data_IF_862681999296
#
_entry.id   IF_862681999296
#
_cell.length_a   1.000
_cell.length_b   1.000
_cell.length_c   1.000
_cell.angle_alpha   90.00
_cell.angle_beta   90.00
_cell.angle_gamma   90.00
#
_symmetry.space_group_name_H-M   'P 1'
#
loop_
_entity.id
_entity.type
_entity.pdbx_description
1 polymer ?
#
# COMPACT_ATOMS: atom_id res chain seq x y z
N UNK A 1 -10.81 -2.66 24.35
CA UNK A 1 -10.16 -1.73 23.13
C UNK A 1 -10.67 -1.78 21.78
N UNK A 2 -10.89 -1.05 20.87
CA UNK A 2 -11.48 -1.51 19.47
C UNK A 2 -9.94 -1.88 19.00
N UNK A 3 -10.20 -2.65 18.77
CA UNK A 3 -8.99 -3.37 17.68
C UNK A 3 -8.59 -1.74 16.50
N UNK A 4 -7.55 -1.23 16.58
CA UNK A 4 -7.51 -0.18 15.40
C UNK A 4 -7.24 -0.92 14.13
N UNK A 5 -8.06 -1.64 13.64
CA UNK A 5 -7.94 -1.98 12.20
C UNK A 5 -7.30 -0.82 11.46
N UNK A 6 -5.62 -0.79 11.61
CA UNK A 6 -4.73 -0.21 10.69
C UNK A 6 -5.18 -0.61 9.13
N UNK A 7 -5.28 0.92 8.60
CA UNK A 7 -6.12 0.30 6.69
C UNK A 7 -4.52 -0.78 5.98
N UNK A 8 -5.08 -1.96 5.43
CA UNK A 8 -4.28 -2.61 4.68
C UNK A 8 -3.96 -1.63 3.55
N UNK A 9 -3.37 -1.34 3.19
CA UNK A 9 -3.22 -0.74 1.79
C UNK A 9 -2.35 -1.85 0.22
N UNK A 10 -3.24 -1.82 -0.05
CA UNK A 10 -2.43 -2.92 -1.42
C UNK A 10 -1.71 -2.31 -2.79
N UNK A 11 -0.44 -2.88 -2.95
CA UNK A 11 -0.08 -2.12 -3.71
C UNK A 11 0.06 -3.85 -4.78
N UNK A 12 0.25 -2.95 -6.47
CA UNK A 12 0.47 -4.28 -7.46
C UNK A 12 1.20 -3.94 -8.23
N UNK A 13 1.79 -5.09 -9.09
CA UNK A 13 3.07 -4.89 -10.27
C UNK A 13 1.81 -4.21 -11.62
N UNK A 14 2.35 -3.65 -12.28
CA UNK A 14 1.45 -3.32 -13.39
C UNK A 14 0.65 -4.64 -14.05
N UNK A 15 0.79 -6.01 -14.43
CA UNK A 15 0.42 -6.84 -14.55
C UNK A 15 -0.65 -7.62 -13.65
N UNK A 16 -0.76 -7.35 -12.27
CA UNK A 16 -1.19 -7.10 -11.55
C UNK A 16 -0.96 -8.89 -10.90
N UNK A 17 0.15 -9.56 -11.24
CA UNK A 17 0.78 -10.94 -11.00
C UNK A 17 1.34 -10.87 -9.80
N UNK A 18 1.50 -9.48 -8.75
CA UNK A 18 2.19 -9.39 -7.83
C UNK A 18 1.63 -8.85 -6.68
N UNK A 19 0.74 -8.93 -5.45
CA UNK A 19 0.36 -8.45 -4.85
C UNK A 19 1.09 -7.75 -3.51
N UNK A 20 1.50 -6.83 -2.90
CA UNK A 20 2.00 -6.51 -1.53
C UNK A 20 0.98 -5.79 -1.07
N UNK A 21 0.93 -6.02 0.64
CA UNK A 21 -0.20 -5.79 1.47
C UNK A 21 1.00 -4.80 2.54
N UNK A 22 0.86 -3.28 2.61
CA UNK A 22 1.49 -2.85 3.85
C UNK A 22 0.15 -2.18 4.67
N UNK A 23 0.28 -2.10 5.65
CA UNK A 23 -0.19 -1.32 7.09
C UNK A 23 -0.31 0.26 6.83
N UNK A 24 -1.04 1.42 7.31
CA UNK A 24 -0.86 2.80 6.90
C UNK A 24 0.11 3.05 7.90
N UNK A 25 0.76 2.46 8.52
CA UNK A 25 2.17 2.68 9.23
C UNK A 25 3.09 2.16 8.36
N UNK A 26 2.98 1.53 6.96
CA UNK A 26 4.11 0.97 6.24
C UNK A 26 5.28 0.26 6.61
N UNK A 27 3.82 -0.90 7.79
CA UNK A 27 4.88 -2.00 8.49
C UNK A 27 4.40 -3.10 7.18
N UNK A 28 4.97 -4.08 6.70
CA UNK A 28 4.57 -5.29 5.49
C UNK A 28 3.88 -6.06 6.10
N UNK A 29 2.81 -6.71 5.80
CA UNK A 29 1.82 -7.78 6.11
C UNK A 29 2.30 -8.82 5.26
N UNK A 30 1.31 -8.88 4.32
CA UNK A 30 1.99 -9.84 3.06
C UNK A 30 2.35 -9.71 1.66
N UNK A 31 2.57 -10.94 0.87
CA UNK A 31 2.92 -10.87 -0.47
C UNK A 31 2.28 -12.11 -0.90
N UNK A 32 1.08 -11.64 -2.21
CA UNK A 32 0.93 -13.03 -2.96
C UNK A 32 1.24 -12.73 -4.39
N UNK A 33 1.96 -13.75 -5.29
CA UNK A 33 2.52 -13.74 -6.36
C UNK A 33 1.89 -14.96 -7.00
N UNK A 34 1.33 -14.86 -8.12
CA UNK A 34 0.60 -15.81 -8.93
C UNK A 34 1.37 -17.10 -9.81
N UNK A 35 0.75 -17.79 -9.97
CA UNK A 35 1.55 -19.13 -10.66
C UNK A 35 2.46 -18.27 -12.21
N UNK A 36 1.53 -17.14 -12.64
CA UNK A 36 2.38 -16.93 -14.07
C UNK A 36 3.75 -16.00 -13.68
N UNK A 37 3.77 -14.80 -12.25
CA UNK A 37 4.79 -14.23 -12.35
C UNK A 37 5.72 -15.49 -11.74
N UNK A 38 5.80 -16.90 -10.81
CA UNK A 38 7.12 -17.31 -10.49
C UNK A 38 7.42 -17.77 -12.40
N UNK A 39 6.62 -18.32 -13.05
CA UNK A 39 6.83 -19.27 -14.33
C UNK A 39 7.72 -18.26 -15.67
N UNK A 40 7.58 -16.75 -15.36
CA UNK A 40 8.88 -15.70 -15.76
C UNK A 40 10.27 -15.54 -15.32
N UNK A 41 10.85 -16.22 -14.12
CA UNK A 41 11.92 -16.33 -13.60
C UNK A 41 12.13 -15.77 -12.33
N UNK A 42 14.02 -15.86 -11.58
CA UNK A 42 13.93 -14.84 -10.85
C UNK A 42 13.91 -13.84 -11.18
N UNK A 43 14.63 -13.16 -12.38
CA UNK A 43 14.93 -12.01 -12.62
C UNK A 43 13.53 -11.20 -12.62
N UNK A 44 12.87 -11.84 -13.42
CA UNK A 44 11.73 -11.09 -13.86
C UNK A 44 10.56 -10.51 -12.78
N UNK A 45 10.74 -11.87 -11.45
CA UNK A 45 9.83 -11.94 -10.33
C UNK A 45 10.38 -10.39 -9.41
N UNK A 46 11.48 -10.41 -9.61
CA UNK A 46 11.87 -9.69 -8.37
C UNK A 46 11.96 -7.89 -8.91
N UNK A 47 11.84 -7.93 -10.48
CA UNK A 47 10.81 -6.15 -10.35
C UNK A 47 9.75 -6.59 -10.51
N UNK A 48 9.01 -7.44 -10.73
CA UNK A 48 7.64 -7.18 -10.15
C UNK A 48 7.05 -6.93 -8.52
N UNK A 49 8.00 -8.37 -7.74
CA UNK A 49 7.97 -7.67 -6.41
C UNK A 49 8.21 -6.26 -5.97
N UNK A 50 9.02 -5.71 -6.88
CA UNK A 50 9.69 -4.30 -6.29
C UNK A 50 8.68 -3.34 -6.85
N UNK A 51 8.24 -3.53 -7.59
CA UNK A 51 7.15 -2.85 -8.57
C UNK A 51 5.99 -2.42 -7.74
N UNK A 52 4.98 -3.69 -7.23
CA UNK A 52 4.43 -3.85 -6.37
C UNK A 52 4.71 -3.10 -4.74
N UNK A 53 6.08 -3.86 -4.49
CA UNK A 53 6.16 -2.92 -3.17
C UNK A 53 5.95 -1.10 -3.35
N UNK A 54 6.60 -0.69 -4.40
CA UNK A 54 6.97 0.65 -5.08
C UNK A 54 5.62 1.21 -4.93
N UNK A 55 3.92 0.53 -5.80
CA UNK A 55 3.29 0.95 -5.39
C UNK A 55 2.11 1.02 -3.89
N UNK A 56 2.70 0.13 -3.36
CA UNK A 56 1.98 -0.20 -1.83
C UNK A 56 2.62 1.08 -1.37
N UNK A 57 3.87 1.37 -1.18
CA UNK A 57 4.57 2.47 -0.78
C UNK A 57 4.16 4.06 -0.63
N UNK A 58 4.20 4.06 -2.22
CA UNK A 58 3.57 5.14 -2.85
C UNK A 58 2.06 5.81 -2.31
N UNK A 59 0.70 4.82 -2.39
CA UNK A 59 -0.69 4.21 -1.94
C UNK A 59 -0.44 4.83 -0.18
N UNK A 60 0.39 4.39 0.21
CA UNK A 60 0.66 4.50 1.73
C UNK A 60 0.84 6.08 1.86
N UNK A 61 1.64 6.42 1.55
CA UNK A 61 1.79 8.00 1.58
C UNK A 61 1.08 8.82 1.25
N UNK A 62 0.23 8.60 0.13
CA UNK A 62 -0.68 9.11 -0.24
C UNK A 62 -2.08 9.30 0.72
N UNK A 63 -2.34 8.02 1.14
CA UNK A 63 -3.54 7.73 2.09
C UNK A 63 -3.20 8.87 3.38
N UNK A 64 -2.01 8.44 3.91
CA UNK A 64 -1.32 9.47 4.48
C UNK A 64 -1.79 11.10 4.94
N UNK A 65 -1.31 11.53 3.82
CA UNK A 65 -1.11 13.16 3.25
C UNK A 65 -2.68 13.30 2.95
N UNK A 66 -3.93 12.68 2.36
CA UNK A 66 -5.28 13.12 2.29
C UNK A 66 -5.79 12.84 3.58
N UNK A 67 -5.36 11.93 4.61
CA UNK A 67 -6.02 11.99 6.24
C UNK A 67 -5.58 13.14 6.74
N UNK A 68 -4.08 13.62 6.20
CA UNK A 68 -3.93 14.66 7.35
C UNK A 68 -4.37 15.93 6.89
N UNK A 69 -4.41 16.41 5.05
CA UNK A 69 -5.38 17.09 4.71
C UNK A 69 -7.04 17.14 4.92
N UNK A 70 -7.71 15.77 5.07
CA UNK A 70 -9.21 16.08 5.74
C UNK A 70 -9.06 16.28 7.55
N UNK A 71 -7.93 15.88 8.05
CA UNK A 71 -7.44 16.41 9.85
C UNK A 71 -7.95 18.33 9.56
N UNK A 72 -7.15 18.71 9.07
CA UNK A 72 -6.99 19.86 8.92
C UNK A 72 -7.64 21.05 8.54
N UNK A 73 -8.13 19.93 7.22
CA UNK A 73 -9.57 21.01 6.64
C UNK A 73 -10.84 20.98 7.74
N UNK A 74 -10.78 19.46 8.52
CA UNK A 74 -12.04 19.94 9.66
C UNK A 74 -12.13 21.10 10.55
N UNK A 75 -10.57 21.18 11.26
CA UNK A 75 -9.79 22.22 11.78
C UNK A 75 -9.96 23.60 11.39
N UNK A 76 -10.24 23.90 9.89
CA UNK A 76 -10.31 25.49 9.59
C UNK A 76 -11.67 25.39 9.37
N UNK A 77 -12.57 24.63 9.87
CA UNK A 77 -14.12 24.71 10.89
C UNK A 77 -14.21 25.99 11.42
N UNK A 78 -14.91 27.27 10.97
CA UNK A 78 -14.49 28.21 11.83
C UNK A 78 -15.74 28.29 13.61
N UNK A 79 -15.48 28.41 14.34
CA UNK A 79 -15.46 27.76 15.73
C UNK A 79 -15.02 27.72 16.72
N UNK A 80 -13.72 27.83 16.90
CA UNK A 80 -12.70 28.44 17.56
C UNK A 80 -12.46 30.10 16.96
#
# INVERSE_FOLDING_TARGET
>A
PPISIRPEIEGKSEDGSVTVVLSGNQEPRSVTISPEAINNGADKLSELVTEAMKNAYDQSTETMRARMEELTSGLNLPGM
#
